data_IF_026150757266
#
_entry.id   IF_026150757266
#
_cell.length_a   1.000
_cell.length_b   1.000
_cell.length_c   1.000
_cell.angle_alpha   90.00
_cell.angle_beta   90.00
_cell.angle_gamma   90.00
#
_symmetry.space_group_name_H-M   'P 1'
#
loop_
_entity.id
_entity.type
_entity.pdbx_description
1 polymer ?
#
# COMPACT_ATOMS: atom_id res chain seq x y z
N UNK A 1 -0.30 -7.17 23.68
CA UNK A 1 0.82 -6.31 23.47
C UNK A 1 0.89 -5.89 21.81
N UNK A 2 1.27 -4.21 21.44
CA UNK A 2 1.20 -3.55 20.32
C UNK A 2 2.65 -4.74 19.26
N UNK A 3 1.74 -5.09 18.36
CA UNK A 3 2.90 -5.44 17.15
C UNK A 3 3.32 -4.57 16.06
N UNK A 4 2.50 -3.13 16.03
CA UNK A 4 2.54 -2.42 14.87
C UNK A 4 2.24 -1.07 15.54
N UNK A 5 2.38 0.05 14.98
CA UNK A 5 2.06 1.13 15.40
C UNK A 5 0.69 2.13 14.47
N UNK A 6 -0.19 1.99 14.42
CA UNK A 6 -1.31 3.06 13.60
C UNK A 6 -1.06 4.42 13.66
N UNK A 7 -0.42 5.22 12.61
CA UNK A 7 -0.15 6.50 12.63
C UNK A 7 -1.10 6.92 12.12
N UNK A 8 -2.12 6.57 11.32
CA UNK A 8 -3.38 7.25 10.84
C UNK A 8 -4.59 6.33 10.64
N UNK A 9 -5.63 6.43 10.56
CA UNK A 9 -7.03 5.41 10.46
C UNK A 9 -7.62 6.59 9.82
N UNK A 10 -8.53 6.09 8.50
CA UNK A 10 -9.38 6.95 7.72
C UNK A 10 -10.59 5.95 8.50
N UNK A 11 -11.59 6.81 9.07
CA UNK A 11 -12.89 6.39 10.12
C UNK A 11 -13.81 5.62 8.67
N UNK A 12 -14.30 6.83 7.53
CA UNK A 12 -14.92 6.23 6.80
C UNK A 12 -15.09 4.78 5.73
N UNK A 13 -13.37 4.74 5.63
CA UNK A 13 -13.06 3.68 4.81
C UNK A 13 -12.50 2.41 5.79
N UNK A 14 -11.73 2.48 6.90
CA UNK A 14 -11.10 1.87 7.79
C UNK A 14 -9.46 1.43 7.14
N UNK A 15 -8.92 2.22 6.27
CA UNK A 15 -7.83 2.50 5.57
C UNK A 15 -7.01 2.83 6.68
N UNK A 16 -5.60 1.90 7.01
CA UNK A 16 -5.16 2.41 8.35
C UNK A 16 -3.11 2.67 7.46
N UNK A 17 -2.85 3.78 7.61
CA UNK A 17 -1.18 3.72 7.86
C UNK A 17 -0.67 3.25 8.50
N UNK A 18 0.42 2.53 8.98
CA UNK A 18 1.24 1.27 9.89
C UNK A 18 2.73 1.76 9.78
N UNK A 19 3.38 1.67 11.03
CA UNK A 19 4.68 1.01 10.81
C UNK A 19 5.12 -0.14 12.18
N UNK A 20 6.37 -0.56 12.01
CA UNK A 20 6.68 -1.15 12.66
C UNK A 20 6.96 -1.04 14.05
N UNK A 21 6.83 -1.55 15.08
CA UNK A 21 7.28 -1.27 16.70
C UNK A 21 8.60 -1.37 16.41
N UNK A 22 9.25 -0.11 17.14
CA UNK A 22 10.87 -0.01 16.87
C UNK A 22 11.48 -0.60 18.45
N UNK A 23 10.65 -0.88 19.35
CA UNK A 23 10.96 -1.38 20.66
C UNK A 23 10.76 -2.81 21.19
N UNK A 24 10.11 -4.05 20.27
CA UNK A 24 9.88 -5.04 20.57
C UNK A 24 10.62 -5.66 19.21
N UNK A 25 10.19 -5.61 17.98
CA UNK A 25 10.12 -6.65 17.18
C UNK A 25 11.67 -5.77 15.92
N UNK A 26 11.75 -4.34 16.27
CA UNK A 26 12.96 -3.82 15.18
C UNK A 26 14.28 -4.25 16.08
N UNK A 27 15.29 -4.61 15.64
CA UNK A 27 16.79 -5.06 15.63
C UNK A 27 17.29 -3.71 15.15
N UNK A 28 18.04 -2.74 15.80
CA UNK A 28 18.97 -1.59 14.93
C UNK A 28 20.48 -2.16 15.83
N UNK A 29 21.66 -2.30 14.98
CA UNK A 29 22.80 -2.62 15.47
C UNK A 29 24.06 -1.72 14.29
N UNK A 30 25.39 -1.96 14.63
CA UNK A 30 26.05 -2.00 13.38
C UNK A 30 25.99 -2.48 11.77
N UNK A 31 25.09 -3.67 11.99
CA UNK A 31 24.60 -4.73 11.12
C UNK A 31 23.90 -4.06 9.88
N UNK A 32 22.58 -3.28 10.64
CA UNK A 32 21.63 -2.59 9.85
C UNK A 32 20.48 -2.78 10.88
N UNK A 33 19.12 -3.12 10.12
CA UNK A 33 17.91 -3.08 11.37
C UNK A 33 16.71 -4.04 10.55
N UNK A 34 16.45 -4.82 11.41
CA UNK A 34 15.59 -5.57 10.84
C UNK A 34 14.03 -5.15 11.63
N UNK A 35 13.09 -5.11 10.43
CA UNK A 35 11.74 -4.79 10.88
C UNK A 35 10.91 -5.59 10.83
N UNK A 36 10.05 -5.76 11.91
CA UNK A 36 9.22 -6.94 12.20
C UNK A 36 7.94 -6.05 11.53
N UNK A 37 7.18 -6.89 10.55
CA UNK A 37 5.47 -6.85 10.41
C UNK A 37 4.71 -7.82 10.84
N UNK A 38 3.17 -7.55 11.46
CA UNK A 38 2.91 -8.57 11.81
C UNK A 38 1.17 -8.50 11.34
N UNK A 39 0.72 -8.49 9.98
CA UNK A 39 -0.45 -8.32 9.76
C UNK A 39 -1.75 -8.80 10.24
N UNK A 40 -2.69 -8.18 10.07
CA UNK A 40 -3.96 -8.45 10.88
C UNK A 40 -4.83 -9.37 10.30
N UNK A 41 -4.66 -9.64 9.14
CA UNK A 41 -5.30 -10.66 8.49
C UNK A 41 -4.28 -11.61 8.08
N UNK A 42 -4.87 -12.81 7.63
CA UNK A 42 -4.24 -13.67 7.05
C UNK A 42 -3.64 -13.36 5.61
N UNK A 43 -2.47 -13.67 5.03
CA UNK A 43 -1.68 -12.81 4.10
C UNK A 43 -1.55 -14.30 3.14
N UNK A 44 -1.75 -14.45 1.87
CA UNK A 44 -1.46 -15.73 0.89
C UNK A 44 -0.68 -15.63 -0.10
N UNK A 45 -0.24 -14.46 -0.41
CA UNK A 45 0.06 -13.76 -1.85
C UNK A 45 1.11 -12.17 -1.24
N UNK A 46 2.01 -12.77 -2.08
CA UNK A 46 3.22 -11.16 -2.09
C UNK A 46 3.60 -10.83 -3.13
N UNK A 47 3.70 -9.65 -3.68
CA UNK A 47 3.89 -8.98 -5.00
C UNK A 47 4.93 -8.02 -4.63
N UNK A 48 6.40 -7.73 -5.02
CA UNK A 48 7.28 -7.25 -5.09
C UNK A 48 6.82 -5.91 -6.29
N UNK A 49 6.22 -4.94 -6.15
CA UNK A 49 6.15 -3.76 -7.12
C UNK A 49 7.42 -3.13 -7.19
N UNK A 50 8.07 -3.03 -8.34
CA UNK A 50 8.86 -1.74 -8.55
C UNK A 50 8.62 -0.34 -9.16
N UNK A 51 8.71 0.31 -8.94
CA UNK A 51 8.31 2.12 -9.70
C UNK A 51 9.64 2.56 -9.90
N UNK A 52 9.36 2.98 -11.58
CA UNK A 52 10.47 4.21 -11.74
C UNK A 52 10.06 5.43 -11.06
N UNK A 53 11.22 6.08 -10.57
CA UNK A 53 10.89 7.66 -10.52
C UNK A 53 9.42 8.43 -11.35
N UNK A 54 8.71 9.24 -10.79
CA UNK A 54 7.25 10.03 -11.39
C UNK A 54 6.50 8.90 -11.96
N UNK A 55 6.12 8.01 -11.73
CA UNK A 55 4.97 6.74 -12.22
C UNK A 55 3.98 6.45 -11.71
N UNK A 56 2.98 6.17 -12.25
CA UNK A 56 1.65 6.06 -10.84
C UNK A 56 1.27 4.26 -11.25
N UNK A 57 0.82 3.99 -10.61
CA UNK A 57 0.15 2.65 -10.54
C UNK A 57 -1.23 2.74 -9.84
N UNK A 58 -2.32 2.47 -9.86
CA UNK A 58 -3.66 2.32 -9.68
C UNK A 58 -4.89 3.03 -9.74
N UNK A 59 -5.43 4.06 -9.11
CA UNK A 59 -6.66 4.68 -9.58
C UNK A 59 -8.31 3.59 -10.28
N UNK A 60 -7.75 2.30 -8.46
CA UNK A 60 -8.65 1.11 -9.14
C UNK A 60 -9.32 1.08 -7.56
N UNK A 61 -9.73 0.02 -7.18
CA UNK A 61 -10.37 -0.72 -6.04
C UNK A 61 -10.12 -2.40 -6.05
N UNK A 62 -9.86 -3.19 -4.85
CA UNK A 62 -10.57 -4.51 -5.27
C UNK A 62 -11.40 -4.91 -4.54
N UNK A 63 -12.02 -6.06 -5.20
CA UNK A 63 -13.65 -5.95 -4.37
C UNK A 63 -13.15 -7.33 -3.25
N UNK A 64 -11.88 -8.48 -3.78
CA UNK A 64 -12.12 -10.05 -3.22
C UNK A 64 -10.71 -10.12 -2.02
N UNK A 65 -10.09 -8.71 -1.65
CA UNK A 65 -9.27 -9.33 -0.93
C UNK A 65 -8.80 -7.48 -0.03
N UNK A 66 -8.27 -7.60 0.97
CA UNK A 66 -7.32 -7.09 1.42
C UNK A 66 -6.22 -6.79 1.15
N UNK A 67 -5.28 -5.57 1.00
CA UNK A 67 -4.41 -5.19 0.16
C UNK A 67 -3.06 -4.53 1.64
N UNK A 68 -2.10 -4.85 2.10
CA UNK A 68 -1.21 -4.15 2.21
C UNK A 68 -0.13 -4.16 1.80
N UNK A 69 0.21 -2.66 1.36
CA UNK A 69 1.70 -2.24 0.80
C UNK A 69 1.99 -1.65 1.64
N UNK A 70 3.27 -2.39 1.58
CA UNK A 70 4.64 -1.88 2.68
C UNK A 70 5.52 -1.19 1.53
N UNK A 71 6.03 -0.08 2.25
CA UNK A 71 7.50 0.59 1.42
C UNK A 71 8.76 -0.32 1.78
N UNK A 72 9.30 -0.62 1.13
CA UNK A 72 10.58 -0.89 1.74
C UNK A 72 11.71 -0.22 1.20
N UNK A 73 11.44 0.58 -0.04
CA UNK A 73 12.86 1.31 -0.81
C UNK A 73 12.19 2.77 -1.31
N UNK A 74 12.19 3.71 -1.61
CA UNK A 74 12.28 5.25 -1.99
C UNK A 74 11.01 5.84 -1.58
N UNK A 75 10.73 6.78 -2.07
CA UNK A 75 9.32 8.31 -1.66
C UNK A 75 8.38 7.60 -2.59
N UNK A 76 6.99 7.63 -1.89
CA UNK A 76 6.10 8.05 -3.00
C UNK A 76 4.97 8.83 -2.36
N UNK A 77 3.87 8.95 -2.72
CA UNK A 77 2.33 9.22 -2.34
C UNK A 77 1.17 8.56 -2.64
N UNK A 78 0.74 8.04 -1.25
CA UNK A 78 -0.37 7.02 -1.83
C UNK A 78 -1.80 8.10 -1.53
N UNK A 79 -2.52 7.84 -2.80
CA UNK A 79 -3.92 9.06 -2.95
C UNK A 79 -4.78 7.39 -2.98
N UNK A 80 -5.78 8.10 -1.88
CA UNK A 80 -7.19 7.27 -1.26
C UNK A 80 -8.21 7.89 -1.39
N UNK A 81 -9.61 7.63 -2.05
CA UNK A 81 -10.66 8.52 -2.11
C UNK A 81 -11.49 7.65 -0.57
N UNK A 82 -12.18 8.51 0.27
CA UNK A 82 -13.19 8.72 1.22
C UNK A 82 -14.01 8.19 0.37
N UNK A 83 -14.81 8.76 -0.53
CA UNK A 83 -15.95 8.63 -1.14
C UNK A 83 -15.51 7.24 -2.15
N UNK A 84 -15.46 5.99 -2.84
CA UNK A 84 -15.38 5.64 -4.22
C UNK A 84 -15.66 6.51 -5.24
N UNK A 85 -16.73 6.99 -4.97
CA UNK A 85 -17.46 7.52 -6.01
C UNK A 85 -17.76 9.15 -6.77
N UNK A 86 -16.92 9.53 -5.54
CA UNK A 86 -16.72 11.25 -5.44
C UNK A 86 -15.12 11.14 -5.75
N UNK A 87 -14.57 11.71 -6.76
CA UNK A 87 -13.27 12.66 -7.15
C UNK A 87 -12.78 13.30 -6.41
N UNK A 88 -13.75 14.23 -5.55
CA UNK A 88 -13.11 15.25 -4.68
C UNK A 88 -12.69 14.98 -3.32
N UNK A 89 -13.18 13.49 -3.10
CA UNK A 89 -13.33 13.38 -1.90
C UNK A 89 -11.70 12.45 -1.69
N UNK A 90 -10.51 12.09 -2.47
CA UNK A 90 -9.37 12.07 -2.65
C UNK A 90 -8.29 12.93 -1.53
N UNK A 91 -7.72 12.43 -1.13
CA UNK A 91 -6.76 12.35 0.37
C UNK A 91 -5.31 11.33 0.11
N UNK A 92 -4.25 12.08 -0.04
CA UNK A 92 -2.88 11.97 0.20
C UNK A 92 -2.52 11.30 1.69
N UNK A 93 -1.17 10.54 1.51
CA UNK A 93 -0.36 10.18 2.56
C UNK A 93 1.28 10.01 1.56
N UNK A 94 1.98 10.56 2.64
CA UNK A 94 3.39 10.50 1.88
C UNK A 94 3.99 9.28 2.46
N UNK A 95 4.62 8.27 1.79
CA UNK A 95 5.02 7.11 2.37
C UNK A 95 6.70 6.74 2.05
N UNK A 96 7.58 6.31 2.69
CA UNK A 96 8.51 5.74 2.93
C UNK A 96 9.08 4.84 3.04
N UNK A 97 10.31 3.82 3.62
CA UNK A 97 10.99 2.97 3.94
C UNK A 97 9.85 2.74 5.57
N UNK A 98 9.67 1.21 5.20
CA UNK A 98 9.21 1.39 6.95
C UNK A 98 7.09 0.93 6.54
N UNK A 99 6.54 2.42 5.86
CA UNK A 99 5.53 2.44 6.42
C UNK A 99 4.18 1.50 5.41
N UNK A 100 3.76 1.64 6.10
CA UNK A 100 2.55 0.10 5.09
C UNK A 100 0.98 0.82 5.16
N UNK A 101 0.70 0.77 4.07
CA UNK A 101 -1.25 0.59 4.18
C UNK A 101 -2.00 0.05 4.13
N UNK A 102 -2.86 -0.36 4.94
CA UNK A 102 -3.93 -1.32 4.94
C UNK A 102 -5.08 -0.67 4.48
N UNK A 103 -5.09 -1.14 3.13
CA UNK A 103 -6.36 -1.10 2.05
C UNK A 103 -7.44 -2.06 2.44
N UNK A 104 -8.45 -1.77 2.72
CA UNK A 104 -9.42 -2.89 2.72
C UNK A 104 -10.22 -2.56 1.47
N UNK A 105 -11.02 -3.80 1.61
CA UNK A 105 -12.14 -3.74 0.28
C UNK A 105 -12.79 -2.54 -0.57
N UNK A 106 -12.90 -2.16 -1.87
CA UNK A 106 -13.47 -1.16 -2.27
C UNK A 106 -12.96 -0.03 -1.93
N UNK A 107 -11.81 -0.13 -1.46
CA UNK A 107 -10.97 1.82 -1.33
C UNK A 107 -10.50 2.26 -2.45
N UNK A 108 -10.86 3.36 -3.42
CA UNK A 108 -9.78 3.63 -4.34
C UNK A 108 -8.48 4.00 -3.89
N UNK A 109 -7.66 3.55 -4.61
CA UNK A 109 -5.97 4.24 -4.18
C UNK A 109 -5.33 4.22 -5.42
N UNK A 110 -4.74 4.47 -5.55
CA UNK A 110 -3.66 4.96 -6.50
C UNK A 110 -2.07 4.92 -5.87
N UNK A 111 -0.64 4.94 -6.37
CA UNK A 111 0.53 5.25 -5.94
C UNK A 111 1.13 5.92 -6.86
N UNK A 112 2.15 6.89 -6.50
CA UNK A 112 2.81 7.78 -6.93
C UNK A 112 4.10 7.91 -6.67
N UNK A 113 5.18 7.06 -7.93
CA UNK A 113 6.35 7.59 -7.14
C UNK A 113 7.11 8.88 -7.47
N UNK A 114 7.71 8.95 -6.56
CA UNK A 114 8.68 10.28 -6.33
C UNK A 114 10.33 9.96 -6.85
N UNK A 115 10.56 9.20 -6.50
CA UNK A 115 12.04 8.43 -6.85
C UNK A 115 12.05 7.38 -7.35
N UNK A 116 12.75 6.01 -7.18
CA UNK A 116 12.62 4.64 -7.22
C UNK A 116 11.79 4.09 -6.14
N UNK A 117 10.75 3.37 -6.40
CA UNK A 117 9.96 3.05 -5.18
C UNK A 117 9.93 1.61 -5.38
N UNK A 118 10.01 1.45 -4.21
CA UNK A 118 9.60 -0.42 -4.10
C UNK A 118 8.64 -0.76 -2.67
N UNK A 119 7.56 -1.63 -3.29
CA UNK A 119 6.73 -1.82 -2.48
C UNK A 119 6.36 -3.25 -2.56
N UNK A 120 5.67 -3.94 -1.24
CA UNK A 120 5.47 -5.18 -1.22
C UNK A 120 3.79 -5.36 -1.13
N UNK A 121 3.60 -5.71 -2.02
CA UNK A 121 2.05 -5.89 -1.51
C UNK A 121 1.45 -6.96 -1.28
N UNK A 122 1.19 -7.53 -0.05
CA UNK A 122 0.80 -8.10 0.45
C UNK A 122 -1.17 -8.61 0.74
N UNK A 123 -1.40 -10.07 -0.11
CA UNK A 123 -3.04 -10.08 -0.31
C UNK A 123 -3.35 -11.10 -0.10
N UNK A 124 -4.75 -10.92 0.94
CA UNK A 124 -5.38 -11.63 1.76
C UNK A 124 -6.13 -12.85 0.94
N UNK A 125 -5.71 -12.50 -0.01
CA UNK A 125 -6.57 -13.84 -1.51
C UNK A 125 -5.37 -13.66 -2.43
N UNK A 126 -5.21 -14.74 -3.35
CA UNK A 126 -4.68 -14.81 -4.60
C UNK A 126 -5.49 -13.88 -5.30
N UNK A 127 -4.12 -13.83 -6.20
CA UNK A 127 -4.51 -12.39 -7.68
C UNK A 127 -5.17 -13.91 -8.57
N UNK A 128 -6.54 -13.54 -9.27
CA UNK A 128 -7.00 -14.25 -9.99
C UNK A 128 -6.34 -13.88 -11.82
N UNK A 129 -5.74 -14.17 -12.08
CA UNK A 129 -5.15 -14.01 -13.71
C UNK A 129 -6.11 -13.99 -14.41
N UNK A 130 -7.11 -14.41 -14.83
CA UNK A 130 -8.43 -15.02 -15.72
C UNK A 130 -9.26 -14.31 -15.30
N UNK A 131 -9.34 -13.73 -14.27
CA UNK A 131 -10.08 -12.49 -13.98
C UNK A 131 -9.86 -11.62 -12.87
N UNK A 132 -8.54 -10.37 -13.69
CA UNK A 132 -8.08 -9.79 -12.79
C UNK A 132 -8.83 -8.41 -11.54
N UNK A 133 -8.95 -8.86 -10.26
CA UNK A 133 -9.49 -8.53 -9.24
C UNK A 133 -9.45 -7.31 -8.78
N UNK A 134 -9.61 -6.10 -9.91
CA UNK A 134 -9.58 -4.79 -10.50
C UNK A 134 -10.90 -4.08 -10.68
N UNK A 135 -11.06 -3.36 -9.73
CA UNK A 135 -12.22 -2.31 -10.72
C UNK A 135 -11.71 -1.01 -11.04
N UNK A 136 -11.50 -0.50 -12.30
CA UNK A 136 -10.55 0.77 -13.08
C UNK A 136 -11.78 1.94 -12.46
N UNK A 137 -11.10 3.06 -11.95
CA UNK A 137 -11.69 4.14 -11.93
C UNK A 137 -11.22 4.74 -12.45
N UNK A 138 -11.50 5.42 -13.71
CA UNK A 138 -10.51 6.27 -14.60
C UNK A 138 -9.29 6.29 -14.95
N UNK A 139 -8.74 6.88 -16.37
CA UNK A 139 -7.65 6.52 -17.15
C UNK A 139 -6.21 7.33 -15.82
N UNK A 140 -5.29 6.35 -15.89
CA UNK A 140 -4.02 6.45 -15.43
C UNK A 140 -3.43 6.94 -16.92
N UNK A 141 -2.44 8.01 -16.64
CA UNK A 141 -1.09 7.75 -17.58
C UNK A 141 -0.85 6.46 -18.22
N UNK A 142 -0.87 6.26 -19.74
CA UNK A 142 -0.10 4.88 -20.04
C UNK A 142 1.40 4.63 -19.57
N UNK A 143 2.05 3.91 -19.60
CA UNK A 143 3.32 3.54 -19.36
C UNK A 143 4.42 3.45 -20.45
N UNK A 144 5.26 4.64 -20.55
CA UNK A 144 6.04 4.52 -21.17
C UNK A 144 6.59 3.27 -21.64
N UNK A 145 6.90 2.43 -23.17
CA UNK A 145 7.34 1.23 -23.40
C UNK A 145 8.69 1.79 -23.78
N UNK A 146 9.79 0.79 -22.69
CA UNK A 146 10.96 0.50 -22.99
C UNK A 146 11.08 0.11 -23.39
#
# INVERSE_FOLDING_TARGET
MKRKEILFECKHTGLKLLRPLTDLDTVRDGRGVILTWVPEDQIVEFNIVHFRPSCVRGMHYHDHFIEYSLCVYGHGMFVYRTDKDDPKSEKSLNISKGFCVRIPKKVVHTIYSIDELTMVAMLSKEWDKSNPPIVQIGEIPKPIKI
#
